data_IF_038557408777
#
_entry.id   IF_038557408777
#
_cell.length_a   1.000
_cell.length_b   1.000
_cell.length_c   1.000
_cell.angle_alpha   90.00
_cell.angle_beta   90.00
_cell.angle_gamma   90.00
#
_symmetry.space_group_name_H-M   'P 1'
#
loop_
_entity.id
_entity.type
_entity.pdbx_description
1 polymer ?
#
# COMPACT_ATOMS: atom_id res chain seq x y z
N UNK A 1 17.13 8.39 -12.06
CA UNK A 1 16.04 7.84 -12.41
C UNK A 1 15.88 7.29 -10.80
N UNK A 2 14.60 7.77 -10.83
CA UNK A 2 13.84 7.22 -8.64
C UNK A 2 13.75 5.76 -8.59
N UNK A 3 13.89 5.48 -7.38
CA UNK A 3 13.78 3.89 -7.10
C UNK A 3 12.15 4.10 -6.44
N UNK A 4 11.52 2.92 -6.66
CA UNK A 4 10.21 3.32 -6.10
C UNK A 4 9.47 1.68 -5.88
N UNK A 5 9.01 1.63 -4.66
CA UNK A 5 8.60 0.36 -4.27
C UNK A 5 7.56 0.41 -4.59
N UNK A 6 6.48 -0.36 -4.79
CA UNK A 6 4.64 -0.74 -5.85
C UNK A 6 4.58 -1.69 -4.88
N UNK A 7 3.71 -1.39 -3.67
CA UNK A 7 2.63 -2.59 -3.00
C UNK A 7 1.71 -2.57 -2.78
N UNK A 8 1.00 -3.46 -3.47
CA UNK A 8 -0.41 -4.13 -3.31
C UNK A 8 -0.91 -4.31 -5.02
N UNK A 9 -0.07 -4.74 -5.71
CA UNK A 9 0.18 -5.14 -6.79
C UNK A 9 -0.69 -6.73 -6.78
N UNK A 10 -2.13 -7.04 -7.48
CA UNK A 10 -2.20 -8.68 -7.39
C UNK A 10 -2.51 -8.79 -8.46
N UNK A 11 -3.32 -8.22 -9.89
CA UNK A 11 -3.36 -8.34 -11.25
C UNK A 11 -3.19 -7.03 -12.21
N UNK A 12 -3.53 -7.56 -13.35
CA UNK A 12 -3.57 -6.28 -14.03
C UNK A 12 -4.35 -5.58 -14.02
N UNK A 13 -5.35 -4.84 -13.20
CA UNK A 13 -6.71 -4.56 -13.20
C UNK A 13 -6.17 -4.11 -12.23
N UNK A 14 -5.18 -4.15 -10.90
CA UNK A 14 -4.66 -3.36 -9.73
C UNK A 14 -4.65 -2.02 -10.10
N UNK A 15 -5.45 -0.86 -9.36
CA UNK A 15 -4.95 0.43 -9.67
C UNK A 15 -3.43 0.53 -9.60
N UNK A 16 -2.63 -0.15 -8.94
CA UNK A 16 -1.08 -0.23 -8.05
C UNK A 16 -0.51 -0.79 -9.81
N UNK A 17 -0.83 -1.69 -10.84
CA UNK A 17 -0.45 -1.91 -12.07
C UNK A 17 -0.55 -0.87 -13.00
N UNK A 18 -1.75 0.58 -12.85
CA UNK A 18 -1.41 1.75 -13.47
C UNK A 18 -0.41 2.60 -13.06
N UNK A 19 -0.49 2.75 -11.63
CA UNK A 19 0.86 3.56 -11.38
C UNK A 19 1.95 3.00 -11.49
N UNK A 20 2.27 1.71 -11.65
CA UNK A 20 3.71 1.52 -11.84
C UNK A 20 3.83 1.94 -13.40
N UNK A 21 3.32 1.10 -14.11
CA UNK A 21 3.20 1.60 -15.60
C UNK A 21 3.18 3.43 -15.98
N UNK A 22 2.80 4.43 -15.45
CA UNK A 22 3.18 5.13 -15.22
C UNK A 22 4.29 5.95 -14.73
N UNK A 23 4.46 5.66 -13.42
CA UNK A 23 6.03 5.64 -12.66
C UNK A 23 6.69 5.35 -14.09
N UNK A 24 6.92 4.35 -14.67
CA UNK A 24 7.83 3.56 -15.27
C UNK A 24 7.80 4.42 -16.92
N UNK A 25 7.31 4.48 -17.32
CA UNK A 25 6.91 5.38 -18.48
C UNK A 25 7.33 6.94 -18.06
N UNK A 26 7.85 7.21 -16.82
CA UNK A 26 8.60 8.29 -16.14
C UNK A 26 10.12 7.84 -16.26
N UNK A 27 10.47 7.24 -16.20
CA UNK A 27 12.07 6.33 -16.21
C UNK A 27 12.39 6.24 -14.80
N UNK A 28 11.18 5.68 -13.82
CA UNK A 28 11.42 5.40 -12.74
C UNK A 28 11.81 3.74 -12.38
N UNK A 29 12.94 3.21 -11.51
CA UNK A 29 12.99 1.76 -11.45
C UNK A 29 11.95 1.45 -10.25
N UNK A 30 11.56 0.51 -10.89
CA UNK A 30 10.36 -0.29 -10.05
C UNK A 30 10.96 -1.50 -9.24
N UNK A 31 10.38 -1.74 -7.93
CA UNK A 31 10.41 -3.22 -7.22
C UNK A 31 9.24 -3.07 -6.58
N UNK A 32 8.70 -4.32 -6.55
CA UNK A 32 7.27 -4.78 -6.02
C UNK A 32 7.41 -5.97 -5.37
N UNK A 33 5.96 -6.02 -4.69
CA UNK A 33 5.90 -6.67 -3.19
C UNK A 33 4.35 -7.84 -3.89
N UNK A 34 4.51 -8.86 -3.23
CA UNK A 34 3.68 -9.57 -3.55
C UNK A 34 3.04 -10.95 -2.20
N UNK A 35 1.83 -10.84 -1.62
CA UNK A 35 1.67 -11.20 -0.37
C UNK A 35 1.84 -12.72 -0.61
N UNK A 36 1.92 -13.36 -1.47
CA UNK A 36 2.20 -15.34 -1.11
C UNK A 36 2.49 -15.48 -2.69
N UNK A 37 2.77 -16.86 -2.62
CA UNK A 37 3.08 -17.19 -3.80
C UNK A 37 1.76 -17.46 -4.91
N UNK A 38 0.80 -17.68 -4.43
CA UNK A 38 -0.17 -17.69 -5.39
C UNK A 38 -0.32 -15.99 -6.34
N UNK A 39 0.04 -15.35 -5.53
CA UNK A 39 0.14 -13.72 -6.38
C UNK A 39 1.16 -13.60 -7.15
N UNK A 40 2.55 -14.51 -6.52
CA UNK A 40 3.68 -13.99 -7.26
C UNK A 40 3.42 -14.17 -8.69
N UNK A 41 3.04 -14.98 -9.39
CA UNK A 41 3.38 -15.44 -10.39
C UNK A 41 2.34 -14.13 -11.43
N UNK A 42 1.46 -13.51 -10.56
CA UNK A 42 1.04 -12.27 -11.82
C UNK A 42 1.82 -11.13 -11.71
N UNK A 43 2.68 -10.91 -10.32
CA UNK A 43 3.03 -9.84 -10.01
C UNK A 43 4.81 -9.87 -11.13
N UNK A 44 4.86 -11.16 -11.07
CA UNK A 44 6.59 -11.79 -11.55
C UNK A 44 6.13 -11.37 -13.46
N UNK A 45 5.19 -11.63 -14.05
CA UNK A 45 4.35 -11.17 -15.42
C UNK A 45 4.42 -9.45 -15.55
N UNK A 46 3.87 -9.35 -14.42
CA UNK A 46 3.61 -7.68 -14.86
C UNK A 46 5.11 -6.95 -14.33
N UNK A 47 6.22 -7.26 -13.43
CA UNK A 47 7.02 -6.64 -13.57
C UNK A 47 8.34 -7.39 -14.34
N UNK A 48 8.36 -8.09 -15.05
CA UNK A 48 8.91 -8.13 -16.63
C UNK A 48 8.42 -7.02 -17.73
N UNK A 49 7.08 -7.24 -17.59
CA UNK A 49 6.79 -6.01 -18.70
C UNK A 49 6.93 -4.63 -18.49
N UNK A 50 7.69 -4.25 -17.26
CA UNK A 50 8.14 -2.86 -16.68
C UNK A 50 9.87 -3.23 -16.08
N UNK A 51 10.92 -4.02 -16.99
CA UNK A 51 11.60 -4.13 -16.71
C UNK A 51 12.26 -4.16 -15.32
N UNK A 52 11.77 -4.94 -14.65
CA UNK A 52 12.05 -5.52 -13.27
C UNK A 52 11.75 -6.89 -12.69
N UNK A 53 13.19 -7.08 -12.47
CA UNK A 53 13.21 -8.35 -11.62
C UNK A 53 13.47 -8.55 -10.30
N UNK A 54 12.94 -7.49 -9.88
CA UNK A 54 12.98 -6.99 -7.94
C UNK A 54 11.54 -7.10 -7.19
N UNK A 55 11.41 -8.41 -6.95
CA UNK A 55 10.23 -8.67 -6.14
C UNK A 55 10.32 -9.67 -5.11
N UNK A 56 9.80 -9.66 -3.74
CA UNK A 56 10.02 -9.36 -2.52
C UNK A 56 8.63 -10.25 -1.68
N UNK A 57 8.33 -10.69 -1.26
CA UNK A 57 7.47 -11.42 -0.50
C UNK A 57 7.27 -10.56 0.71
N UNK A 58 5.91 -9.72 0.94
CA UNK A 58 5.41 -9.26 1.98
C UNK A 58 4.05 -9.34 2.32
N UNK A 59 3.81 -10.04 3.11
CA UNK A 59 2.61 -10.31 4.12
C UNK A 59 2.70 -8.83 5.11
N UNK A 60 1.62 -7.72 4.97
CA UNK A 60 1.47 -7.02 5.71
C UNK A 60 1.10 -7.03 7.05
N UNK A 61 0.49 -7.98 7.36
CA UNK A 61 -0.84 -8.08 8.20
C UNK A 61 0.52 -9.14 9.27
N UNK A 62 1.99 -9.07 9.33
CA UNK A 62 3.09 -9.53 9.72
C UNK A 62 4.14 -8.40 9.98
N UNK A 63 4.97 -8.14 10.96
CA UNK A 63 5.99 -7.05 11.42
C UNK A 63 7.25 -7.35 10.62
N UNK A 64 6.54 -9.02 11.24
CA UNK A 64 8.74 -10.16 10.62
C UNK A 64 8.34 -9.84 9.14
N UNK A 65 7.17 -9.96 7.81
CA UNK A 65 7.38 -10.45 7.04
C UNK A 65 7.73 -8.45 6.39
N UNK A 66 7.40 -8.05 6.74
CA UNK A 66 7.63 -6.10 6.51
C UNK A 66 9.25 -6.37 6.96
N UNK A 67 9.99 -6.25 7.78
CA UNK A 67 11.19 -6.21 8.10
C UNK A 67 12.11 -7.06 6.98
N UNK A 68 11.99 -8.54 6.94
CA UNK A 68 12.48 -9.63 5.87
C UNK A 68 12.53 -9.01 4.55
N UNK A 69 11.33 -8.28 4.22
CA UNK A 69 10.80 -7.48 3.24
C UNK A 69 12.32 -6.27 2.93
N UNK A 70 12.18 -5.54 3.53
CA UNK A 70 12.86 -4.43 3.44
C UNK A 70 14.43 -5.17 3.81
N UNK A 71 15.13 -5.40 4.58
CA UNK A 71 16.28 -6.19 4.34
C UNK A 71 16.78 -7.31 3.22
N UNK A 72 15.60 -8.17 2.68
CA UNK A 72 15.97 -8.07 0.67
C UNK A 72 16.41 -7.04 0.21
N UNK A 73 15.15 -5.84 0.21
CA UNK A 73 15.28 -4.75 -1.01
C UNK A 73 16.76 -4.16 -0.80
N UNK A 74 17.51 -4.13 0.84
CA UNK A 74 18.62 -3.46 1.14
C UNK A 74 19.97 -3.87 0.12
N UNK A 75 19.84 -4.71 0.20
CA UNK A 75 20.32 -6.32 -0.78
C UNK A 75 20.76 -5.49 -2.09
N UNK A 76 19.72 -5.00 -3.00
CA UNK A 76 19.51 -4.76 -4.47
C UNK A 76 19.61 -2.99 -4.32
N UNK A 77 19.02 -2.68 -3.56
CA UNK A 77 18.98 -1.14 -3.21
C UNK A 77 19.72 -0.95 -1.62
N UNK A 78 20.20 -0.11 -1.68
CA UNK A 78 20.73 1.09 -0.53
C UNK A 78 20.17 1.89 0.08
N UNK A 79 19.37 2.82 -0.89
CA UNK A 79 18.24 3.99 -0.29
C UNK A 79 17.26 3.77 -1.42
N UNK A 80 16.17 4.64 -1.39
CA UNK A 80 15.04 4.56 -2.66
C UNK A 80 14.15 5.84 -1.91
N UNK A 81 13.62 6.18 -3.32
CA UNK A 81 13.04 7.29 -3.49
C UNK A 81 11.38 7.50 -3.30
N UNK A 82 10.88 6.34 -2.64
CA UNK A 82 9.56 6.03 -1.99
C UNK A 82 9.27 5.21 -2.28
N UNK A 83 7.62 5.18 -1.71
CA UNK A 83 6.95 3.59 -2.11
C UNK A 83 5.36 3.89 -1.89
N UNK A 84 4.80 3.38 -2.85
CA UNK A 84 3.13 3.08 -3.07
C UNK A 84 2.72 2.40 -2.44
N UNK A 85 1.63 2.22 -1.27
CA UNK A 85 0.79 1.60 -0.71
C UNK A 85 -0.10 1.25 -1.13
N UNK A 86 -0.76 0.46 -2.02
CA UNK A 86 -2.21 0.36 -2.52
C UNK A 86 -3.00 -0.95 -1.88
N UNK A 87 -2.45 -0.81 -0.92
CA UNK A 87 -3.45 -2.05 0.03
C UNK A 87 -4.31 -1.83 0.98
N UNK A 88 -5.63 -2.75 0.93
CA UNK A 88 -6.43 -2.67 1.86
C UNK A 88 -7.60 -4.09 1.40
N UNK A 89 -8.23 -4.46 2.46
CA UNK A 89 -8.37 -5.96 2.73
C UNK A 89 -9.68 -5.71 3.66
N UNK A 90 -11.24 -6.12 3.84
CA UNK A 90 -12.04 -7.05 4.56
C UNK A 90 -12.43 -8.00 4.68
N UNK A 91 -12.69 -8.68 5.21
CA UNK A 91 -13.98 -9.73 4.73
C UNK A 91 -14.95 -9.63 4.70
N UNK A 92 -15.45 -10.11 3.84
CA UNK A 92 -16.72 -9.53 2.50
C UNK A 92 -17.57 -9.77 3.32
N UNK A 93 -18.28 -10.81 4.07
CA UNK A 93 -19.63 -10.15 5.41
C UNK A 93 -19.42 -9.36 6.06
N UNK A 94 -18.04 -8.27 5.99
CA UNK A 94 -18.17 -7.30 7.03
C UNK A 94 -18.40 -6.07 5.78
N UNK A 95 -18.98 -6.15 4.46
CA UNK A 95 -19.17 -5.04 3.77
C UNK A 95 -20.37 -4.59 3.34
N UNK A 96 -21.08 -6.21 3.31
CA UNK A 96 -22.48 -6.42 2.73
C UNK A 96 -23.53 -6.21 3.98
N UNK A 97 -24.91 -5.70 3.90
CA UNK A 97 -25.56 -5.24 4.47
C UNK A 97 -25.64 -3.79 5.38
N UNK A 98 -26.94 -4.15 5.96
CA UNK A 98 -26.64 -3.19 7.31
C UNK A 98 -25.44 -2.93 8.20
N UNK A 99 -24.61 -1.85 8.18
CA UNK A 99 -23.53 -2.08 8.98
C UNK A 99 -23.15 -2.21 10.67
N UNK A 100 -24.62 -2.21 11.19
CA UNK A 100 -24.26 -2.25 12.78
C UNK A 100 -24.73 -4.52 13.10
N UNK A 101 -25.03 -4.04 11.88
CA UNK A 101 -25.55 -5.83 12.14
C UNK A 101 -24.35 -6.96 11.65
N UNK A 102 -23.32 -5.87 10.25
CA UNK A 102 -22.64 -6.52 9.61
C UNK A 102 -21.37 -7.03 10.63
N UNK A 103 -21.25 -6.15 11.36
CA UNK A 103 -19.35 -5.45 11.50
C UNK A 103 -19.15 -5.59 12.94
N UNK A 104 -17.97 -6.77 13.19
CA UNK A 104 -17.87 -7.36 14.06
C UNK A 104 -16.40 -7.34 14.43
N UNK A 105 -16.14 -7.56 15.36
CA UNK A 105 -14.76 -7.30 16.56
C UNK A 105 -13.58 -7.49 15.71
N UNK A 106 -13.89 -8.79 15.05
CA UNK A 106 -12.63 -9.09 14.47
C UNK A 106 -12.48 -8.76 12.99
N UNK A 107 -13.20 -8.26 12.10
CA UNK A 107 -13.66 -7.66 10.64
C UNK A 107 -13.05 -6.38 11.03
N UNK A 108 -13.75 -5.99 11.83
CA UNK A 108 -12.80 -4.20 12.18
C UNK A 108 -11.34 -4.57 12.70
N UNK A 109 -11.33 -5.17 13.53
CA UNK A 109 -9.75 -5.33 13.41
C UNK A 109 -8.71 -5.36 12.44
N UNK A 110 -9.10 -6.37 11.49
CA UNK A 110 -8.26 -7.07 10.15
C UNK A 110 -8.42 -5.60 9.29
N UNK A 111 -9.58 -5.07 9.40
CA UNK A 111 -10.11 -4.33 8.39
C UNK A 111 -9.27 -3.10 8.22
N UNK A 112 -8.92 -2.73 9.23
CA UNK A 112 -8.05 -1.44 10.03
C UNK A 112 -6.40 -1.95 10.08
N UNK A 113 -6.21 -3.27 10.81
CA UNK A 113 -4.93 -3.76 10.37
C UNK A 113 -3.92 -3.51 9.05
N UNK A 114 -4.75 -4.41 8.14
CA UNK A 114 -4.27 -4.61 6.73
C UNK A 114 -4.40 -3.42 6.01
N UNK A 115 -5.82 -2.44 6.39
CA UNK A 115 -6.12 -1.38 5.41
C UNK A 115 -5.40 0.35 5.81
N UNK A 116 -5.24 0.28 6.88
CA UNK A 116 -4.61 1.71 8.06
C UNK A 116 -3.18 1.10 8.20
N UNK A 117 -3.04 0.43 9.38
CA UNK A 117 -1.79 0.46 10.41
C UNK A 117 -0.48 -0.04 9.30
N UNK A 118 -0.75 -1.49 8.48
CA UNK A 118 0.44 -1.41 7.04
C UNK A 118 1.25 -0.51 6.51
N UNK A 119 0.59 1.17 6.45
CA UNK A 119 1.31 2.29 5.63
C UNK A 119 1.95 2.65 6.68
N UNK A 120 1.41 2.82 7.86
CA UNK A 120 2.58 3.08 9.03
C UNK A 120 3.61 1.91 9.16
N UNK A 121 3.28 0.81 9.59
CA UNK A 121 4.23 -0.15 9.45
C UNK A 121 5.35 -0.27 8.48
N UNK A 122 4.80 -0.11 7.54
CA UNK A 122 5.66 0.01 5.72
C UNK A 122 6.83 1.55 6.05
N UNK A 123 5.67 2.88 6.33
CA UNK A 123 6.46 3.80 6.19
C UNK A 123 8.20 3.51 7.49
N UNK A 124 7.11 3.24 8.68
CA UNK A 124 8.71 2.68 10.17
C UNK A 124 9.62 1.79 9.32
N UNK A 125 9.49 0.82 8.67
CA UNK A 125 10.60 -0.26 8.16
C UNK A 125 11.40 0.43 6.61
N UNK A 126 10.55 1.45 6.62
CA UNK A 126 11.36 1.79 5.08
C UNK A 126 12.32 3.28 5.39
N UNK A 127 12.08 3.92 6.41
CA UNK A 127 12.72 4.95 6.96
C UNK A 127 14.05 5.30 6.97
N UNK A 128 14.82 4.35 7.56
CA UNK A 128 16.30 4.24 7.47
C UNK A 128 16.81 3.89 5.73
N UNK A 129 16.14 3.92 5.04
CA UNK A 129 16.00 3.16 3.64
C UNK A 129 16.16 4.74 2.32
N UNK A 130 14.93 5.96 3.16
CA UNK A 130 14.61 6.80 2.37
C UNK A 130 15.41 7.72 1.58
N UNK A 131 15.51 8.26 0.89
CA UNK A 131 16.42 9.48 0.57
C UNK A 131 15.77 10.57 0.70
N UNK A 132 16.55 11.73 1.03
CA UNK A 132 15.93 13.10 1.45
C UNK A 132 15.25 13.19 0.09
N UNK A 133 13.55 14.18 0.23
CA UNK A 133 12.73 14.17 -0.63
C UNK A 133 11.96 13.33 -1.66
N UNK A 134 12.11 12.14 -0.52
CA UNK A 134 11.32 10.86 -1.12
C UNK A 134 9.88 11.53 -0.69
N UNK A 135 8.96 10.62 -1.27
CA UNK A 135 7.37 10.30 -1.37
C UNK A 135 7.01 8.74 -1.04
N UNK A 136 6.08 8.98 0.15
CA UNK A 136 5.44 7.72 0.18
C UNK A 136 3.51 8.20 -0.14
N UNK A 137 3.27 7.15 -1.20
CA UNK A 137 1.72 7.33 -1.45
C UNK A 137 0.68 6.47 -0.68
N UNK A 138 -0.18 6.74 -0.44
CA UNK A 138 -1.45 5.69 -0.45
C UNK A 138 -2.52 5.64 -0.75
N UNK A 139 -3.39 4.68 -1.28
CA UNK A 139 -4.94 4.97 -1.65
C UNK A 139 -6.40 5.05 -1.05
N UNK A 140 -6.94 6.26 -1.08
CA UNK A 140 -7.82 6.23 -0.37
C UNK A 140 -9.20 6.31 -1.11
N UNK A 141 -10.75 6.59 -0.66
CA UNK A 141 -11.53 6.23 -1.36
C UNK A 141 -13.00 7.55 -0.75
N UNK A 142 -13.99 8.20 -1.40
CA UNK A 142 -14.69 8.92 -0.70
C UNK A 142 -15.47 8.39 0.59
N UNK A 143 -15.22 6.48 0.68
CA UNK A 143 -16.01 5.70 1.19
C UNK A 143 -15.20 6.39 2.84
N UNK A 144 -14.23 7.48 3.18
CA UNK A 144 -13.59 7.57 4.36
C UNK A 144 -14.50 8.83 4.69
N UNK A 145 -14.87 9.29 4.08
CA UNK A 145 -15.90 10.84 4.90
C UNK A 145 -17.55 10.58 4.25
N UNK A 146 -17.97 9.39 3.42
CA UNK A 146 -19.03 9.35 3.40
C UNK A 146 -19.41 7.90 3.48
N UNK A 147 -20.84 7.53 4.32
CA UNK A 147 -21.29 6.37 4.39
C UNK A 147 -21.36 5.99 2.99
N UNK A 148 -21.37 4.60 2.28
CA UNK A 148 -21.38 4.28 0.99
C UNK A 148 -21.79 2.94 1.08
N UNK A 149 -23.35 2.67 0.87
CA UNK A 149 -23.36 0.83 0.25
C UNK A 149 -22.56 0.30 0.24
N UNK A 150 -22.32 -1.08 1.08
CA UNK A 150 -21.34 -2.35 0.91
C UNK A 150 -20.04 -1.70 1.10
N UNK A 151 -19.66 -0.75 1.70
CA UNK A 151 -18.33 -0.42 2.09
C UNK A 151 -18.19 -0.30 3.59
N UNK A 152 -19.32 -0.39 3.98
CA UNK A 152 -19.29 -0.42 6.07
C UNK A 152 -17.76 -0.28 6.55
N UNK A 153 -17.43 -1.85 6.81
CA UNK A 153 -16.02 -1.49 7.69
C UNK A 153 -14.95 -0.60 7.09
N UNK A 154 -14.73 -1.11 5.70
CA UNK A 154 -13.90 -0.25 4.80
C UNK A 154 -13.93 1.41 4.86
N UNK A 155 -15.01 1.96 5.01
CA UNK A 155 -15.25 3.17 5.11
C UNK A 155 -14.17 3.63 6.27
N UNK A 156 -14.73 3.35 7.72
CA UNK A 156 -14.10 3.33 8.69
C UNK A 156 -12.08 2.99 8.48
N UNK A 157 -11.62 2.18 7.96
CA UNK A 157 -10.78 1.77 7.86
C UNK A 157 -9.80 2.77 6.38
N UNK A 158 -10.79 3.20 5.67
CA UNK A 158 -9.61 4.83 4.89
C UNK A 158 -9.88 5.46 5.82
N UNK A 159 -10.78 6.50 6.62
CA UNK A 159 -10.55 7.48 7.46
C UNK A 159 -9.22 7.27 8.33
N UNK A 160 -9.59 6.10 8.98
CA UNK A 160 -7.73 5.56 9.57
C UNK A 160 -6.86 6.08 8.89
N UNK A 161 -6.87 5.68 7.73
CA UNK A 161 -5.69 5.72 6.62
C UNK A 161 -5.41 6.86 6.70
N UNK A 162 -6.44 8.33 5.99
CA UNK A 162 -6.04 9.48 5.60
C UNK A 162 -6.02 9.97 7.13
N UNK A 163 -5.96 9.59 8.09
CA UNK A 163 -5.36 10.20 9.67
C UNK A 163 -3.97 9.95 9.75
N UNK A 164 -3.67 8.22 9.02
CA UNK A 164 -2.22 7.84 9.26
C UNK A 164 -1.16 9.04 8.52
N UNK A 165 -2.29 9.16 7.03
CA UNK A 165 -1.44 10.12 6.26
C UNK A 165 -1.16 11.59 6.71
N UNK A 166 -2.17 11.81 7.67
CA UNK A 166 -1.00 13.36 8.05
C UNK A 166 -0.43 13.07 9.60
N UNK A 167 -0.16 12.16 10.30
CA UNK A 167 0.26 12.24 10.96
C UNK A 167 1.89 11.34 10.73
N UNK A 168 1.84 10.36 9.44
CA UNK A 168 3.15 10.02 9.11
C UNK A 168 3.67 11.59 8.13
N UNK A 169 2.91 12.09 7.66
CA UNK A 169 3.21 13.70 6.76
C UNK A 169 4.05 14.89 8.04
N UNK A 170 2.98 14.82 9.24
CA UNK A 170 4.02 15.47 9.96
C UNK A 170 5.12 15.12 10.61
N UNK A 171 5.46 13.46 11.01
CA UNK A 171 6.40 13.19 11.57
C UNK A 171 7.59 12.47 10.58
N UNK A 172 7.42 12.57 9.39
CA UNK A 172 8.26 12.39 8.89
C UNK A 172 8.74 13.60 7.76
N UNK A 173 7.82 15.10 7.85
CA UNK A 173 8.00 15.83 6.80
C UNK A 173 9.80 16.54 7.18
N UNK A 174 9.86 16.43 8.55
CA UNK A 174 11.04 17.32 9.10
C UNK A 174 12.58 16.89 8.15
N UNK A 175 12.20 15.44 7.93
CA UNK A 175 13.18 14.88 7.47
C UNK A 175 12.90 14.94 5.66
N UNK A 176 12.08 15.91 5.61
CA UNK A 176 12.32 15.76 4.01
C UNK A 176 11.13 15.00 3.18
N UNK A 177 10.95 13.97 3.85
CA UNK A 177 9.77 13.13 3.06
C UNK A 177 8.24 13.61 3.35
N UNK A 178 7.69 13.35 2.48
CA UNK A 178 6.10 14.07 1.30
C UNK A 178 5.67 12.47 2.01
N UNK A 179 4.12 12.56 2.77
CA UNK A 179 3.42 11.55 2.83
C UNK A 179 2.08 12.33 1.89
N UNK A 180 1.24 11.28 0.96
CA UNK A 180 0.08 11.59 0.38
C UNK A 180 -1.23 10.49 0.62
N UNK A 181 -2.29 10.71 -0.04
CA UNK A 181 -3.14 9.96 -0.34
C UNK A 181 -3.68 10.46 -1.36
N UNK A 182 -4.14 9.30 -2.55
CA UNK A 182 -5.01 9.44 -3.73
C UNK A 182 -6.22 8.94 -3.16
N UNK A 183 -7.53 9.80 -3.19
CA UNK A 183 -8.90 9.19 -3.33
C UNK A 183 -9.24 9.21 -4.66
N UNK A 184 -8.87 7.74 -4.91
CA UNK A 184 -9.28 7.10 -6.36
C UNK A 184 -10.76 6.38 -6.26
N UNK A 185 -11.30 6.86 -7.35
CA UNK A 185 -12.74 6.36 -7.88
C UNK A 185 -12.79 4.69 -8.19
N UNK A 186 -13.59 4.38 -7.91
CA UNK A 186 -14.04 3.06 -8.71
C UNK A 186 -13.39 3.02 -9.97
N UNK A 187 -13.06 1.86 -10.35
CA UNK A 187 -12.30 1.81 -11.13
C UNK A 187 -13.02 0.47 -12.21
N UNK A 188 -13.53 0.44 -13.25
CA UNK A 188 -14.40 -0.46 -14.07
C UNK A 188 -13.53 -1.44 -14.68
#
# INVERSE_FOLDING_TARGET
>A
NKKILIAGLANKHSIATGIAKAMHAQGAELAFTYQNERLKKNVEKIASELNSSLLYECDVSSDKSIETMYQNLSKDWKSFDGFVHSIGFAPANELEGNFVEAATRDGFKVAHDISSYSFTAMAKGAKSMLNPSSALLTLTYLGSIQSLPNYNVMGLAKASLEANTRFLAAAMGPDGIRVNAISAGPIK
#
